data_IF_008800971588
#
_entry.id   IF_008800971588
#
_cell.length_a   1.000
_cell.length_b   1.000
_cell.length_c   1.000
_cell.angle_alpha   90.00
_cell.angle_beta   90.00
_cell.angle_gamma   90.00
#
_symmetry.space_group_name_H-M   'P 1'
#
loop_
_entity.id
_entity.type
_entity.pdbx_description
1 polymer ?
#
# COMPACT_ATOMS: atom_id res chain seq x y z
N UNK A 1 53.58 9.06 15.95
CA UNK A 1 52.89 7.65 15.82
C UNK A 1 51.51 7.57 16.42
N UNK A 2 50.96 8.14 18.02
CA UNK A 2 50.16 7.89 18.44
C UNK A 2 49.16 9.07 17.83
N UNK A 3 49.06 9.68 17.12
CA UNK A 3 48.45 10.69 16.33
C UNK A 3 47.76 9.83 14.71
N UNK A 4 47.77 9.08 14.39
CA UNK A 4 47.71 8.24 13.27
C UNK A 4 46.60 7.29 13.59
N UNK A 5 46.41 7.05 14.84
CA UNK A 5 45.42 5.64 14.89
C UNK A 5 44.08 6.60 15.71
N UNK A 6 44.41 7.98 16.47
CA UNK A 6 43.52 9.00 16.80
C UNK A 6 42.35 9.44 15.44
N UNK A 7 43.21 9.83 14.98
CA UNK A 7 42.18 10.31 13.67
C UNK A 7 41.61 9.06 12.70
N UNK A 8 41.88 7.58 13.06
CA UNK A 8 40.95 6.80 11.87
C UNK A 8 39.71 6.61 12.83
N UNK A 9 39.49 6.72 13.98
CA UNK A 9 38.70 6.34 14.73
C UNK A 9 37.54 7.45 14.81
N UNK A 10 37.65 8.37 14.77
CA UNK A 10 36.79 9.70 14.31
C UNK A 10 35.98 9.53 13.00
N UNK A 11 36.58 9.03 12.03
CA UNK A 11 36.02 8.57 11.13
C UNK A 11 35.01 7.56 10.60
N UNK A 12 35.40 6.82 11.13
CA UNK A 12 34.65 5.59 11.12
C UNK A 12 32.81 6.04 11.80
N UNK A 13 33.45 6.39 13.05
CA UNK A 13 32.15 7.52 13.84
C UNK A 13 30.91 7.99 13.23
N UNK A 14 31.85 8.67 12.33
CA UNK A 14 30.72 9.71 11.28
C UNK A 14 30.13 9.27 10.28
N UNK A 15 31.10 7.68 9.63
CA UNK A 15 30.26 7.64 8.45
C UNK A 15 28.84 6.71 9.15
N UNK A 16 29.19 5.69 9.61
CA UNK A 16 28.09 4.91 10.54
C UNK A 16 26.65 5.54 10.93
N UNK A 17 27.40 6.75 11.56
CA UNK A 17 26.36 7.29 12.37
C UNK A 17 25.00 8.03 10.40
N UNK A 18 26.35 8.36 9.72
CA UNK A 18 24.98 9.23 8.55
C UNK A 18 24.29 7.94 8.22
N UNK A 19 25.23 6.63 8.01
CA UNK A 19 24.35 5.72 7.28
C UNK A 19 22.67 4.98 8.17
N UNK A 20 23.30 5.48 9.33
CA UNK A 20 22.53 5.40 10.61
C UNK A 20 21.09 6.24 10.21
N UNK A 21 21.26 6.98 10.05
CA UNK A 21 20.68 8.44 9.52
C UNK A 21 19.88 7.90 8.86
N UNK A 22 20.35 7.85 7.26
CA UNK A 22 19.58 7.64 6.45
C UNK A 22 19.12 6.69 6.27
N UNK A 23 18.82 5.39 7.25
CA UNK A 23 17.74 4.41 7.66
C UNK A 23 17.39 4.64 8.24
N UNK A 24 17.06 5.46 9.58
CA UNK A 24 16.20 6.29 10.34
C UNK A 24 15.36 7.23 9.34
N UNK A 25 15.53 7.94 8.42
CA UNK A 25 14.79 9.06 7.64
C UNK A 25 14.43 7.95 6.64
N UNK A 26 14.75 6.68 6.11
CA UNK A 26 13.94 6.00 5.06
C UNK A 26 12.71 5.50 5.99
N UNK A 27 13.15 5.01 6.90
CA UNK A 27 12.26 3.94 7.97
C UNK A 27 11.04 5.40 8.07
N UNK A 28 10.87 6.37 8.53
CA UNK A 28 9.83 7.27 8.78
C UNK A 28 9.46 7.76 7.63
N UNK A 29 10.23 7.84 6.50
CA UNK A 29 9.29 8.35 5.02
C UNK A 29 8.50 6.85 4.96
N UNK A 30 8.94 5.73 4.80
CA UNK A 30 7.88 4.81 4.80
C UNK A 30 6.46 4.41 5.96
N UNK A 31 7.05 5.23 6.94
CA UNK A 31 5.86 5.09 7.60
C UNK A 31 4.71 6.18 7.31
N UNK A 32 5.35 7.47 6.94
CA UNK A 32 4.63 8.66 6.24
C UNK A 32 3.39 8.41 4.96
N UNK A 33 4.20 7.39 4.35
CA UNK A 33 3.64 6.82 3.04
C UNK A 33 2.01 7.03 3.03
N UNK A 34 1.49 7.67 2.50
CA UNK A 34 -0.07 7.96 1.92
C UNK A 34 -0.26 7.42 0.31
N UNK A 35 -1.66 6.93 0.20
CA UNK A 35 -2.13 6.56 -1.58
C UNK A 35 -2.75 8.09 -1.51
N UNK A 36 -2.14 7.89 -2.99
CA UNK A 36 -2.59 8.87 -3.49
C UNK A 36 -4.26 8.89 -3.99
N UNK A 37 -5.08 10.04 -3.83
CA UNK A 37 -6.91 10.27 -4.33
C UNK A 37 -6.65 9.47 -5.58
N UNK A 38 -6.27 9.95 -6.45
CA UNK A 38 -6.09 9.06 -7.76
C UNK A 38 -5.69 7.51 -7.68
N UNK A 39 -5.33 6.66 -6.92
CA UNK A 39 -5.26 5.76 -6.36
C UNK A 39 -6.06 5.02 -5.40
N UNK A 40 -6.55 5.67 -4.71
CA UNK A 40 -7.74 5.57 -4.17
C UNK A 40 -8.87 5.39 -4.63
N UNK A 41 -9.20 6.73 -5.68
CA UNK A 41 -10.28 6.26 -6.53
C UNK A 41 -10.33 5.02 -7.81
N UNK A 42 -8.91 4.58 -8.80
CA UNK A 42 -9.15 3.54 -8.80
C UNK A 42 -9.27 1.96 -8.05
N UNK A 43 -8.88 2.15 -6.63
CA UNK A 43 -9.17 0.84 -5.91
C UNK A 43 -10.73 0.81 -5.82
N UNK A 44 -11.54 1.91 -5.33
CA UNK A 44 -12.72 1.96 -5.31
C UNK A 44 -13.47 1.62 -6.64
N UNK A 45 -13.30 2.46 -8.01
CA UNK A 45 -13.41 1.78 -9.26
C UNK A 45 -13.80 0.11 -9.47
N UNK A 46 -12.40 -0.75 -9.25
CA UNK A 46 -12.37 -1.66 -9.55
C UNK A 46 -12.74 -2.66 -8.50
N UNK A 47 -13.02 -2.14 -7.42
CA UNK A 47 -14.29 -2.57 -6.32
C UNK A 47 -15.56 -2.91 -6.81
N UNK A 48 -16.29 -1.46 -7.48
CA UNK A 48 -17.83 -1.55 -7.89
C UNK A 48 -17.30 -2.56 -9.29
N UNK A 49 -16.67 -2.92 -9.80
CA UNK A 49 -16.57 -3.49 -11.01
C UNK A 49 -16.85 -5.44 -10.47
N UNK A 50 -16.17 -5.50 -9.80
CA UNK A 50 -15.28 -6.76 -9.13
C UNK A 50 -16.78 -7.25 -8.40
N UNK A 51 -17.58 -6.41 -7.48
CA UNK A 51 -18.76 -6.69 -6.71
C UNK A 51 -19.92 -7.25 -7.81
N UNK A 52 -19.49 -7.38 -8.96
CA UNK A 52 -20.68 -7.90 -10.01
C UNK A 52 -20.03 -9.27 -10.85
N UNK A 53 -18.76 -9.45 -10.47
CA UNK A 53 -18.02 -11.11 -10.92
C UNK A 53 -18.83 -12.33 -10.43
N UNK A 54 -19.24 -13.17 -11.15
CA UNK A 54 -19.76 -14.50 -10.28
C UNK A 54 -18.36 -15.23 -9.10
N UNK A 55 -17.47 -14.73 -9.30
CA UNK A 55 -16.13 -15.19 -8.50
C UNK A 55 -15.94 -14.61 -7.08
N UNK A 56 -16.71 -13.33 -7.11
CA UNK A 56 -16.58 -12.71 -6.09
C UNK A 56 -17.85 -12.47 -4.65
N UNK A 57 -17.97 -14.02 -4.62
CA UNK A 57 -19.16 -14.13 -3.76
C UNK A 57 -18.98 -13.91 -2.14
N UNK A 58 -17.77 -13.93 -1.36
CA UNK A 58 -17.09 -12.88 -0.46
C UNK A 58 -16.61 -11.58 -0.91
N UNK A 59 -16.37 -10.88 0.65
CA UNK A 59 -15.74 -9.12 0.73
C UNK A 59 -14.05 -9.57 0.54
N UNK A 60 -13.55 -11.04 0.97
CA UNK A 60 -12.27 -11.92 0.62
C UNK A 60 -12.03 -11.62 -0.64
N UNK A 61 -13.69 -12.60 -1.79
CA UNK A 61 -12.85 -12.81 -3.10
C UNK A 61 -12.56 -11.41 -3.84
N UNK A 62 -13.65 -10.54 -3.45
CA UNK A 62 -13.08 -9.14 -3.83
C UNK A 62 -11.86 -8.48 -3.64
N UNK A 63 -11.03 -8.65 -2.31
CA UNK A 63 -9.73 -8.37 -2.37
C UNK A 63 -8.86 -8.59 -2.40
N UNK A 64 -8.80 -10.31 -2.84
CA UNK A 64 -8.17 -10.32 -3.92
C UNK A 64 -8.17 -10.29 -5.35
N UNK A 65 -9.40 -10.42 -5.65
CA UNK A 65 -9.50 -9.54 -6.88
C UNK A 65 -9.31 -8.51 -7.41
N UNK A 66 -9.31 -7.52 -6.68
CA UNK A 66 -9.18 -6.50 -6.87
C UNK A 66 -7.24 -5.71 -6.58
N UNK A 67 -6.47 -6.73 -5.45
CA UNK A 67 -5.59 -6.78 -5.46
C UNK A 67 -4.66 -7.70 -6.72
N UNK A 68 -4.97 -8.81 -7.59
CA UNK A 68 -4.64 -9.29 -8.53
C UNK A 68 -4.79 -8.52 -9.30
N UNK A 69 -5.74 -7.30 -10.00
CA UNK A 69 -5.94 -6.61 -11.36
C UNK A 69 -5.20 -5.28 -10.80
N UNK A 70 -4.94 -5.08 -9.54
CA UNK A 70 -3.68 -4.12 -9.01
C UNK A 70 -2.36 -4.12 -9.45
N UNK A 71 -2.41 -5.30 -9.31
CA UNK A 71 -0.90 -5.88 -9.45
C UNK A 71 -0.45 -5.49 -10.78
N UNK A 72 -1.58 -6.50 -11.63
CA UNK A 72 -0.81 -6.69 -13.12
C UNK A 72 -1.22 -5.38 -14.03
N UNK A 73 -1.87 -4.46 -13.51
CA UNK A 73 -1.86 -3.33 -14.02
C UNK A 73 -1.46 -2.10 -13.37
N UNK A 74 -0.32 -2.22 -12.46
CA UNK A 74 0.31 -1.22 -11.81
C UNK A 74 0.76 -0.19 -12.52
N UNK A 75 1.12 -0.18 -13.37
CA UNK A 75 1.72 0.21 -14.36
C UNK A 75 0.86 1.64 -14.76
N UNK A 76 -0.19 1.10 -15.18
CA UNK A 76 -1.22 1.85 -15.86
C UNK A 76 -1.98 2.74 -14.80
N UNK A 77 -2.36 2.38 -13.83
CA UNK A 77 -2.86 2.37 -12.34
C UNK A 77 -2.36 3.16 -11.28
N UNK A 78 -0.93 3.58 -11.66
CA UNK A 78 -0.41 4.24 -10.85
C UNK A 78 0.34 3.67 -9.71
N UNK A 79 0.78 2.39 -9.51
CA UNK A 79 0.95 1.92 -8.26
C UNK A 79 2.45 0.90 -8.00
N UNK A 80 2.61 1.30 -8.99
CA UNK A 80 4.64 1.52 -9.61
C UNK A 80 5.56 1.50 -8.29
N UNK A 81 5.03 2.38 -7.87
CA UNK A 81 5.78 2.83 -6.31
C UNK A 81 5.25 2.04 -4.83
N UNK A 82 4.33 1.06 -5.13
CA UNK A 82 3.68 0.46 -4.13
C UNK A 82 4.05 -1.01 -3.72
N UNK A 83 3.89 -1.57 -5.17
CA UNK A 83 4.41 -3.47 -5.55
C UNK A 83 6.14 -3.38 -5.34
N UNK A 84 6.65 -4.15 -4.41
CA UNK A 84 7.94 -4.98 -3.91
C UNK A 84 8.20 -4.24 -2.79
N UNK A 85 7.23 -2.99 -1.97
CA UNK A 85 7.61 -2.37 -0.44
C UNK A 85 6.64 -2.79 0.31
N UNK A 86 6.98 -3.73 1.42
CA UNK A 86 5.77 -4.15 1.97
C UNK A 86 5.44 -3.43 2.90
N UNK A 87 6.16 -2.22 3.19
CA UNK A 87 5.09 -1.36 3.90
C UNK A 87 3.95 -0.79 3.30
N UNK A 88 4.39 -0.12 2.15
CA UNK A 88 3.33 0.40 1.39
C UNK A 88 2.30 -0.34 0.84
N UNK A 89 2.46 -1.80 0.72
CA UNK A 89 1.69 -3.06 0.52
C UNK A 89 0.96 -3.25 1.14
N UNK A 90 1.21 -2.92 2.67
CA UNK A 90 0.17 -2.99 4.17
C UNK A 90 -1.15 -2.03 4.22
N UNK A 91 -0.28 -0.47 3.49
CA UNK A 91 -0.74 0.54 3.55
C UNK A 91 -2.39 0.44 2.33
N UNK A 92 -2.04 -0.28 1.16
CA UNK A 92 -2.40 -0.40 -0.31
C UNK A 92 -3.58 -1.51 0.43
N UNK A 93 -3.27 -2.85 1.06
CA UNK A 93 -4.28 -4.13 1.88
C UNK A 93 -5.14 -3.04 2.52
N UNK A 94 -4.82 -2.35 3.18
CA UNK A 94 -5.65 -1.51 3.89
C UNK A 94 -7.02 -1.23 3.62
N UNK A 95 -6.71 -0.38 2.78
CA UNK A 95 -7.24 0.84 1.99
C UNK A 95 -8.43 -0.07 0.72
N UNK A 96 -7.70 -1.33 0.18
CA UNK A 96 -8.24 -2.16 -0.06
C UNK A 96 -9.81 -2.83 0.30
N UNK A 97 -9.06 -3.28 1.40
CA UNK A 97 -10.33 -4.00 2.58
C UNK A 97 -11.23 -3.06 3.30
N UNK A 98 -11.16 -1.76 3.17
CA UNK A 98 -11.77 -0.34 3.53
C UNK A 98 -13.11 -0.34 2.36
N UNK A 99 -12.53 -0.29 1.31
CA UNK A 99 -13.44 0.00 -0.15
C UNK A 99 -14.25 -0.94 -0.41
N UNK A 100 -13.82 -2.19 -0.39
CA UNK A 100 -14.74 -3.69 -0.75
C UNK A 100 -15.72 -4.18 0.28
N UNK A 101 -15.52 -3.69 1.77
CA UNK A 101 -16.57 -3.80 2.29
C UNK A 101 -17.70 -2.85 2.48
N UNK A 102 -16.97 -1.27 2.15
CA UNK A 102 -18.02 -0.56 1.50
C UNK A 102 -19.14 -0.49 0.30
N UNK A 103 -18.22 -1.11 -0.66
CA UNK A 103 -18.95 -1.03 -1.74
C UNK A 103 -19.57 -2.47 -1.88
N UNK A 104 -19.63 -3.65 -0.93
CA UNK A 104 -20.43 -4.82 -0.42
C UNK A 104 -21.40 -3.81 0.49
N UNK A 105 -21.53 -3.54 1.37
CA UNK A 105 -22.68 -2.95 2.14
C UNK A 105 -23.38 -2.04 1.61
N UNK A 106 -23.07 -1.02 0.59
CA UNK A 106 -24.15 0.12 0.00
C UNK A 106 -24.70 -1.58 -1.59
N UNK A 107 -23.96 -2.58 -1.99
CA UNK A 107 -24.57 -3.30 -3.03
C UNK A 107 -25.93 -4.08 -2.33
N UNK A 108 -25.26 -4.70 -0.68
CA UNK A 108 -26.60 -5.30 0.03
C UNK A 108 -27.14 -4.68 0.35
N UNK A 109 -27.56 -3.49 0.68
CA UNK A 109 -28.58 -2.15 1.22
C UNK A 109 -29.74 -2.18 -0.59
N UNK A 110 -28.61 -1.42 -1.19
CA UNK A 110 -29.18 -1.63 -2.69
C UNK A 110 -30.48 -3.07 -3.07
N UNK A 111 -29.82 -3.83 -3.03
CA UNK A 111 -30.47 -4.83 -3.17
C UNK A 111 -31.94 -5.31 -2.36
N UNK A 112 -31.69 -5.32 -1.49
CA UNK A 112 -32.45 -5.00 -0.10
C UNK A 112 -33.36 -4.46 -0.10
N UNK A 113 -33.35 -2.97 -0.73
CA UNK A 113 -34.41 -2.10 -0.92
C UNK A 113 -35.37 -2.43 -2.26
N UNK A 114 -34.67 -3.22 -3.06
CA UNK A 114 -35.89 -3.63 -4.20
C UNK A 114 -36.21 -5.02 -3.92
N UNK A 115 -36.11 -5.61 -3.18
CA UNK A 115 -36.83 -6.24 -2.64
C UNK A 115 -38.52 -6.24 -1.81
N UNK A 116 -38.60 -5.21 -1.48
CA UNK A 116 -39.50 -4.72 -1.11
C UNK A 116 -40.50 -3.86 -1.71
#
# INVERSE_FOLDING_TARGET
>A
MLDLFKHRNEKDEGIGNIQGLFNDIKIRLEDTFALTKEQEANIRAIARDVIYAPSCASVTDMHLEVLTILEKEKVTLRFTNIFGNPARERVLLSCIKSHCASVQGHFKEAVSYRIV
#
